data_IF_639805248218
#
_entry.id   IF_639805248218
#
_cell.length_a   1.000
_cell.length_b   1.000
_cell.length_c   1.000
_cell.angle_alpha   90.00
_cell.angle_beta   90.00
_cell.angle_gamma   90.00
#
_symmetry.space_group_name_H-M   'P 1'
#
loop_
_entity.id
_entity.type
_entity.pdbx_description
1 polymer ?
#
# COMPACT_ATOMS: atom_id res chain seq x y z
N UNK A 1 -23.46 9.08 5.76
CA UNK A 1 -23.46 7.70 6.73
C UNK A 1 -22.29 7.34 6.71
N UNK A 2 -21.70 6.97 8.11
CA UNK A 2 -19.57 6.66 8.03
C UNK A 2 -19.33 5.34 7.40
N UNK A 3 -18.60 5.25 6.58
CA UNK A 3 -18.14 3.90 6.48
C UNK A 3 -16.52 4.15 6.76
N UNK A 4 -15.90 2.84 6.67
CA UNK A 4 -14.16 2.93 6.09
C UNK A 4 -13.79 3.29 4.73
N UNK A 5 -13.51 4.34 4.71
CA UNK A 5 -12.93 4.83 3.02
C UNK A 5 -11.50 3.70 2.72
N UNK A 6 -10.49 3.33 3.67
CA UNK A 6 -9.21 2.50 3.71
C UNK A 6 -9.04 2.09 4.45
N UNK A 7 -8.08 0.51 4.41
CA UNK A 7 -7.65 -0.14 5.45
C UNK A 7 -5.58 -0.57 5.25
N UNK A 8 -4.89 0.49 6.04
CA UNK A 8 -3.30 0.26 5.73
C UNK A 8 -2.71 -0.58 6.63
N UNK A 9 -2.35 -1.64 5.70
CA UNK A 9 -1.11 -2.64 6.69
C UNK A 9 -0.27 -2.14 6.34
N UNK A 10 0.77 -2.13 7.40
CA UNK A 10 2.08 -1.83 7.28
C UNK A 10 2.84 -3.62 6.94
N UNK A 11 4.18 -3.51 6.14
CA UNK A 11 4.79 -4.42 5.81
C UNK A 11 6.45 -4.22 5.73
N UNK A 12 7.12 -5.61 5.75
CA UNK A 12 8.21 -5.13 6.32
C UNK A 12 9.14 -5.02 4.71
N UNK A 13 8.45 -6.04 3.48
CA UNK A 13 9.01 -6.13 2.32
C UNK A 13 7.63 -5.64 1.30
N UNK A 14 7.88 -4.39 0.77
CA UNK A 14 6.25 -3.81 -0.55
C UNK A 14 6.71 -4.79 -1.32
N UNK A 15 8.16 -4.71 -1.84
CA UNK A 15 8.34 -5.48 -3.68
C UNK A 15 7.84 -7.01 -3.28
N UNK A 16 7.89 -7.71 -1.93
CA UNK A 16 7.64 -9.09 -1.82
C UNK A 16 6.63 -9.41 -1.65
N UNK A 17 5.71 -8.29 -1.29
CA UNK A 17 4.33 -8.75 -0.95
C UNK A 17 2.95 -8.43 -2.32
N UNK A 18 4.12 -7.89 -3.02
CA UNK A 18 3.63 -6.84 -4.25
C UNK A 18 3.33 -7.67 -5.38
N UNK A 19 4.63 -8.72 -5.35
CA UNK A 19 4.71 -9.76 -6.47
C UNK A 19 3.77 -11.04 -5.80
N UNK A 20 3.74 -11.33 -5.09
CA UNK A 20 2.73 -12.33 -4.34
C UNK A 20 1.28 -12.42 -4.32
N UNK A 21 1.17 -10.87 -4.25
CA UNK A 21 -0.43 -10.76 -4.53
C UNK A 21 -0.78 -10.39 -5.99
N UNK A 22 0.21 -10.09 -6.31
CA UNK A 22 -0.08 -10.35 -8.06
C UNK A 22 0.13 -11.10 -8.78
N UNK A 23 0.95 -12.33 -8.60
CA UNK A 23 1.10 -13.60 -9.06
C UNK A 23 -0.92 -14.32 -8.38
N UNK A 24 -1.16 -13.64 -7.26
CA UNK A 24 -2.71 -14.40 -7.08
C UNK A 24 -3.70 -13.53 -7.37
N UNK A 25 -3.58 -12.79 -8.85
CA UNK A 25 -4.73 -11.77 -9.48
C UNK A 25 -4.93 -10.90 -8.88
N UNK A 26 -4.30 -10.45 -7.58
CA UNK A 26 -4.79 -9.06 -6.98
C UNK A 26 -4.80 -8.05 -7.88
N UNK A 27 -5.85 -7.17 -7.85
CA UNK A 27 -5.72 -5.69 -9.22
C UNK A 27 -5.25 -4.85 -7.89
N UNK A 28 -4.15 -4.49 -8.92
CA UNK A 28 -3.59 -3.05 -8.23
C UNK A 28 -3.54 -1.84 -8.42
N UNK A 29 -3.57 -0.36 -8.16
CA UNK A 29 -3.90 0.82 -8.63
C UNK A 29 -2.70 1.66 -9.54
N UNK A 30 -1.37 1.10 -9.18
CA UNK A 30 -0.03 1.11 -9.21
C UNK A 30 1.30 0.09 -8.96
N UNK A 31 2.15 0.62 -9.16
CA UNK A 31 3.35 -0.45 -9.11
C UNK A 31 3.69 0.57 -7.56
N UNK A 32 4.67 0.32 -6.28
CA UNK A 32 5.00 0.31 -5.01
C UNK A 32 6.03 1.91 -5.35
N UNK A 33 5.43 2.81 -5.06
CA UNK A 33 5.28 4.15 -5.36
C UNK A 33 6.38 4.55 -3.80
N UNK A 34 7.46 5.91 -3.75
CA UNK A 34 8.51 6.18 -2.41
C UNK A 34 8.04 7.53 -2.65
N UNK A 35 7.63 7.70 -0.94
CA UNK A 35 7.58 9.41 -0.79
C UNK A 35 8.54 9.57 0.38
N UNK A 36 8.90 10.96 0.37
CA UNK A 36 9.75 11.40 1.36
C UNK A 36 9.29 12.77 1.84
N UNK A 37 9.27 12.31 3.41
CA UNK A 37 8.91 13.19 4.16
C UNK A 37 9.60 13.71 5.52
N UNK A 38 11.02 13.50 4.92
CA UNK A 38 11.72 13.85 5.20
C UNK A 38 11.90 15.86 5.77
N UNK A 39 11.39 16.71 5.17
CA UNK A 39 10.95 18.21 5.19
C UNK A 39 10.06 18.18 6.09
N UNK A 40 9.12 17.37 6.34
CA UNK A 40 7.87 17.31 7.20
C UNK A 40 8.30 16.61 8.87
N UNK A 41 9.42 16.01 8.96
CA UNK A 41 9.82 15.26 10.14
C UNK A 41 9.24 14.01 10.04
N UNK A 42 9.17 13.51 9.39
CA UNK A 42 8.91 12.25 8.76
C UNK A 42 9.98 11.13 8.20
N UNK A 43 10.20 9.97 8.24
CA UNK A 43 10.92 9.00 7.65
C UNK A 43 10.60 9.36 5.64
N UNK A 44 11.08 8.19 5.38
CA UNK A 44 10.78 7.57 3.89
C UNK A 44 10.44 6.88 4.33
N UNK A 45 9.15 6.73 3.31
CA UNK A 45 8.26 5.27 2.74
C UNK A 45 8.19 4.51 1.43
N UNK A 46 7.61 4.00 1.65
CA UNK A 46 6.66 2.99 0.11
C UNK A 46 5.70 2.67 0.47
N UNK A 47 4.82 3.06 -0.55
CA UNK A 47 3.25 2.72 -0.39
C UNK A 47 2.32 2.23 -1.48
N UNK A 48 1.98 1.11 -1.91
CA UNK A 48 1.02 0.93 -2.99
C UNK A 48 -0.20 0.13 -2.46
N UNK A 49 -1.72 1.16 -3.22
CA UNK A 49 -3.13 0.47 -3.35
C UNK A 49 -3.28 -0.12 -3.97
N UNK A 50 -4.38 -1.08 -3.44
CA UNK A 50 -5.16 -2.24 -4.13
C UNK A 50 -6.49 -2.25 -3.88
N UNK A 51 -7.46 -3.49 -4.39
CA UNK A 51 -8.60 -3.33 -4.24
C UNK A 51 -8.78 -4.68 -3.56
N UNK A 52 -9.43 -5.20 -2.31
CA UNK A 52 -10.29 -6.40 -2.19
C UNK A 52 -11.49 -6.68 -3.27
N UNK A 53 -11.57 -7.73 -3.22
CA UNK A 53 -13.03 -8.46 -3.62
C UNK A 53 -14.42 -7.52 -3.85
N UNK A 54 -14.68 -7.07 -2.70
CA UNK A 54 -15.55 -6.19 -2.00
C UNK A 54 -15.46 -5.01 -3.24
N UNK A 55 -14.27 -4.47 -3.45
CA UNK A 55 -14.02 -2.91 -3.96
C UNK A 55 -13.42 -2.06 -3.28
N UNK A 56 -13.11 -2.47 -1.72
CA UNK A 56 -12.62 -1.55 -0.42
C UNK A 56 -10.87 -1.42 -1.19
N UNK A 57 -10.38 -0.16 -0.97
CA UNK A 57 -8.87 0.55 -0.97
C UNK A 57 -8.27 -0.67 -0.16
N UNK A 58 -7.67 -1.05 -0.12
CA UNK A 58 -6.33 -1.26 1.09
C UNK A 58 -4.78 -0.21 0.55
N UNK A 59 -4.06 -0.28 1.61
CA UNK A 59 -2.54 0.25 1.25
C UNK A 59 -1.53 -1.24 2.18
N UNK A 60 -0.58 -0.51 1.27
CA UNK A 60 0.27 -1.43 2.08
C UNK A 60 1.69 -0.38 2.36
N UNK A 61 2.00 -0.20 3.51
CA UNK A 61 2.90 0.62 3.71
C UNK A 61 4.17 0.40 4.25
N UNK A 62 5.24 0.78 3.66
CA UNK A 62 6.63 0.25 4.33
C UNK A 62 7.59 1.26 4.50
N UNK A 63 8.22 1.64 6.00
CA UNK A 63 9.21 2.47 6.02
C UNK A 63 10.47 2.31 5.55
N UNK A 64 11.48 3.09 5.24
CA UNK A 64 12.54 2.97 4.33
C UNK A 64 13.67 3.50 5.01
#
# INVERSE_FOLDING_TARGET
RTSISELCFFVEDIDREYRRLKEMGVEFLSEPQTFDSTKYGFGKSRAVYLRDPDGIVLELLQTV
#
